data_IF_805843508431
#
_entry.id   IF_805843508431
#
_cell.length_a   1.000
_cell.length_b   1.000
_cell.length_c   1.000
_cell.angle_alpha   90.00
_cell.angle_beta   90.00
_cell.angle_gamma   90.00
#
_symmetry.space_group_name_H-M   'P 1'
#
loop_
_entity.id
_entity.type
_entity.pdbx_description
1 polymer ?
#
# COMPACT_ATOMS: atom_id res chain seq x y z
N UNK A 1 8.98 -11.00 13.29
CA UNK A 1 8.45 -10.44 12.46
C UNK A 1 6.68 -11.12 13.00
N UNK A 2 5.93 -10.08 12.57
CA UNK A 2 4.15 -10.60 13.02
C UNK A 2 3.69 -10.41 11.80
N UNK A 3 2.70 -11.10 11.19
CA UNK A 3 2.29 -11.28 10.18
C UNK A 3 0.40 -10.71 10.54
N UNK A 4 -0.05 -9.38 9.78
CA UNK A 4 -1.57 -9.56 10.05
C UNK A 4 -1.91 -9.77 8.76
N UNK A 5 -2.86 -11.01 8.64
CA UNK A 5 -3.43 -11.03 7.37
C UNK A 5 -4.45 -10.78 6.83
N UNK A 6 -4.83 -10.36 5.21
CA UNK A 6 -6.05 -10.40 5.43
C UNK A 6 -7.05 -9.14 5.80
N UNK A 7 -6.54 -8.07 5.88
CA UNK A 7 -7.09 -6.64 6.64
C UNK A 7 -7.81 -5.84 5.65
N UNK A 8 -9.00 -6.00 5.77
CA UNK A 8 -10.13 -5.14 4.60
C UNK A 8 -9.42 -3.43 5.14
N UNK A 9 -9.33 -3.09 3.65
CA UNK A 9 -9.56 -1.52 3.91
C UNK A 9 -10.28 -1.07 3.22
N UNK A 10 -11.24 -1.58 2.26
CA UNK A 10 -12.65 -0.81 1.59
C UNK A 10 -13.37 -2.64 1.41
N UNK A 11 -14.79 -2.30 1.35
CA UNK A 11 -16.25 -2.66 1.15
C UNK A 11 -16.66 -3.49 -0.52
N UNK A 12 -16.11 -3.26 -0.84
CA UNK A 12 -16.66 -3.09 -2.56
C UNK A 12 -15.90 -4.60 -3.20
N UNK A 13 -14.89 -5.03 -2.92
CA UNK A 13 -14.62 -6.37 -3.34
C UNK A 13 -13.88 -6.99 -1.89
N UNK A 14 -13.54 -8.25 -2.28
CA UNK A 14 -12.74 -9.06 -1.35
C UNK A 14 -11.41 -8.41 -2.07
N UNK A 15 -11.06 -8.17 -2.79
CA UNK A 15 -9.82 -7.87 -3.58
C UNK A 15 -9.05 -6.82 -2.46
N UNK A 16 -10.05 -6.09 -2.04
CA UNK A 16 -9.75 -4.61 -1.12
C UNK A 16 -9.29 -4.98 0.43
N UNK A 17 -8.03 -5.67 0.34
CA UNK A 17 -7.31 -6.76 1.22
C UNK A 17 -5.70 -6.32 1.28
N UNK A 18 -5.50 -6.09 2.49
CA UNK A 18 -3.62 -5.89 2.83
C UNK A 18 -3.32 -6.94 3.93
N UNK A 19 -2.07 -6.78 3.63
CA UNK A 19 -1.51 -8.22 4.64
C UNK A 19 -0.13 -6.58 5.71
N UNK A 20 -0.42 -6.82 6.63
CA UNK A 20 0.66 -6.17 7.19
C UNK A 20 1.92 -6.87 8.00
N UNK A 21 3.42 -6.50 7.76
CA UNK A 21 4.32 -7.11 8.02
C UNK A 21 4.90 -5.94 9.32
N UNK A 22 5.11 -6.57 10.49
CA UNK A 22 5.37 -5.75 11.61
C UNK A 22 6.45 -6.56 11.92
N UNK A 23 7.94 -5.64 12.37
CA UNK A 23 8.92 -5.65 12.52
C UNK A 23 8.60 -5.99 14.26
N UNK A 24 10.06 -6.81 14.90
CA UNK A 24 9.88 -7.08 16.26
C UNK A 24 10.64 -6.18 17.10
N UNK A 25 11.03 -5.13 16.80
CA UNK A 25 11.28 -3.61 17.32
C UNK A 25 10.14 -2.39 16.91
N UNK A 26 10.39 -1.67 17.74
CA UNK A 26 9.31 -0.47 17.20
C UNK A 26 9.26 0.10 15.73
N UNK A 27 8.58 0.12 14.81
CA UNK A 27 8.69 0.56 13.67
C UNK A 27 8.82 2.07 13.53
N UNK A 28 10.16 2.49 12.35
CA UNK A 28 10.72 3.67 12.72
C UNK A 28 9.69 4.11 11.25
N UNK A 29 9.62 3.75 10.17
CA UNK A 29 8.14 4.00 9.33
C UNK A 29 7.72 2.65 8.51
N UNK A 30 7.00 3.01 7.67
CA UNK A 30 5.92 2.03 6.75
C UNK A 30 6.15 2.40 5.55
N UNK A 31 6.27 0.74 4.90
CA UNK A 31 6.06 0.83 3.37
C UNK A 31 4.90 0.53 2.59
N UNK A 32 4.20 1.41 2.25
CA UNK A 32 2.97 0.61 1.52
C UNK A 32 3.33 -0.08 0.15
N UNK A 33 3.17 -1.20 -0.27
CA UNK A 33 3.55 -1.81 -1.29
C UNK A 33 2.67 -2.03 -2.63
N UNK A 34 2.29 -1.84 -3.59
CA UNK A 34 1.41 -2.47 -4.62
C UNK A 34 2.51 -3.02 -5.52
N UNK A 35 1.95 -4.59 -5.89
CA UNK A 35 2.86 -5.54 -6.67
C UNK A 35 2.41 -5.01 -7.96
N UNK A 36 3.18 -6.13 -8.52
CA UNK A 36 3.11 -5.85 -10.27
C UNK A 36 2.08 -6.87 -10.82
N UNK A 37 1.53 -6.97 -12.30
CA UNK A 37 0.87 -8.05 -12.63
C UNK A 37 0.27 -7.52 -13.81
N UNK A 38 0.63 -6.35 -14.51
CA UNK A 38 -0.03 -5.58 -15.51
C UNK A 38 -1.84 -5.40 -14.88
N UNK A 39 -1.67 -5.00 -13.93
CA UNK A 39 -3.60 -5.34 -13.86
C UNK A 39 -4.28 -5.65 -13.54
N UNK A 40 -3.83 -7.28 -14.49
CA UNK A 40 -4.82 -8.23 -14.57
C UNK A 40 -4.20 -9.81 -13.78
N UNK A 41 -3.03 -9.44 -13.00
CA UNK A 41 -2.49 -10.96 -11.95
C UNK A 41 -2.05 -10.04 -10.97
N UNK A 42 -1.77 -10.98 -9.80
CA UNK A 42 -0.54 -10.68 -9.05
C UNK A 42 -1.35 -10.74 -7.41
N UNK A 43 -0.78 -10.63 -6.77
CA UNK A 43 -1.13 -10.49 -5.02
C UNK A 43 -0.42 -9.83 -3.98
N UNK A 44 -0.84 -9.61 -3.43
CA UNK A 44 -0.20 -8.85 -2.05
C UNK A 44 0.67 -9.78 -1.84
N UNK A 45 0.62 -11.12 -1.53
CA UNK A 45 1.62 -12.00 -1.25
C UNK A 45 3.53 -11.99 -1.97
N UNK A 46 3.69 -11.50 -3.22
CA UNK A 46 4.84 -11.34 -3.72
C UNK A 46 5.75 -10.01 -2.38
N UNK A 47 4.85 -9.46 -1.76
CA UNK A 47 6.06 -8.87 -0.81
C UNK A 47 6.13 -9.72 0.40
N UNK A 48 6.24 -10.91 0.47
CA UNK A 48 6.77 -11.92 1.36
C UNK A 48 8.27 -12.17 1.21
N UNK A 49 8.75 -12.05 -0.34
CA UNK A 49 10.05 -12.07 -0.48
C UNK A 49 11.04 -10.69 -0.08
N UNK A 50 10.53 -9.45 0.00
CA UNK A 50 11.28 -8.54 0.43
C UNK A 50 11.31 -8.29 1.90
N UNK A 51 9.80 -8.23 2.57
CA UNK A 51 9.45 -8.22 3.85
C UNK A 51 10.00 -8.26 4.77
N UNK A 52 11.10 -9.72 4.97
CA UNK A 52 11.66 -9.98 6.20
C UNK A 52 12.79 -9.08 6.14
N UNK A 53 13.31 -8.13 4.91
CA UNK A 53 14.11 -7.73 5.05
C UNK A 53 14.48 -6.27 5.54
N UNK A 54 13.35 -5.39 5.39
CA UNK A 54 12.62 -3.90 5.89
C UNK A 54 12.21 -4.19 7.23
N UNK A 55 11.64 -5.55 7.73
CA UNK A 55 11.04 -5.54 9.09
C UNK A 55 12.29 -5.70 9.89
N UNK A 56 13.65 -6.62 9.77
CA UNK A 56 14.69 -6.55 10.32
C UNK A 56 15.34 -5.15 10.29
N UNK A 57 14.83 -4.48 9.31
CA UNK A 57 16.14 -2.92 9.84
C UNK A 57 14.53 -1.82 10.53
N UNK A 58 13.55 -2.47 11.01
CA UNK A 58 12.31 -1.52 11.73
C UNK A 58 11.41 -0.82 11.07
N UNK A 59 11.28 -1.44 9.06
CA UNK A 59 10.50 -0.85 8.73
C UNK A 59 9.44 -2.12 8.59
N UNK A 60 8.13 -1.52 8.59
CA UNK A 60 6.91 -2.32 8.51
C UNK A 60 6.36 -1.74 6.70
N UNK A 61 5.84 -2.95 6.60
CA UNK A 61 5.59 -3.46 5.19
C UNK A 61 4.07 -3.50 5.30
N UNK A 62 3.18 -3.58 4.71
CA UNK A 62 2.27 -2.92 4.27
C UNK A 62 1.78 -3.67 2.36
N UNK A 63 1.68 -4.72 2.46
CA UNK A 63 1.13 -5.20 1.05
C UNK A 63 -0.33 -5.12 0.76
N UNK A 64 -0.66 -4.35 -0.44
CA UNK A 64 -2.12 -4.25 -0.68
C UNK A 64 -2.32 -5.29 -2.20
N UNK A 65 -3.42 -5.67 -1.98
CA UNK A 65 -4.15 -6.44 -3.30
C UNK A 65 -5.05 -5.02 -3.91
N UNK A 66 -5.28 -5.01 -4.97
CA UNK A 66 -6.48 -4.25 -5.44
C UNK A 66 -6.76 -4.87 -6.26
N UNK A 67 -8.84 -4.65 -6.69
CA UNK A 67 -9.19 -4.84 -7.89
C UNK A 67 -8.74 -4.99 -9.02
N UNK A 68 -8.79 -6.06 -10.10
CA UNK A 68 -7.64 -6.56 -11.15
C UNK A 68 -8.85 -6.38 -12.18
N UNK A 69 -8.71 -6.09 -13.15
CA UNK A 69 -9.25 -6.44 -14.62
C UNK A 69 -9.69 -7.63 -14.88
N UNK A 70 -10.94 -8.53 -15.00
CA UNK A 70 -12.14 -7.46 -15.69
C UNK A 70 -13.07 -6.69 -14.49
N UNK A 71 -12.54 -7.48 -13.37
CA UNK A 71 -13.63 -6.58 -12.16
C UNK A 71 -13.50 -5.19 -11.99
N UNK A 72 -12.10 -4.45 -12.32
CA UNK A 72 -12.31 -3.32 -12.40
C UNK A 72 -11.77 -3.20 -13.71
N UNK A 73 -12.03 -1.76 -13.62
CA UNK A 73 -10.97 -0.65 -14.80
C UNK A 73 -10.38 0.47 -14.51
N UNK A 74 -10.02 1.37 -15.34
CA UNK A 74 -9.65 2.63 -14.87
C UNK A 74 -10.45 3.69 -14.75
N UNK A 75 -10.58 4.22 -13.47
CA UNK A 75 -9.40 4.50 -12.73
C UNK A 75 -9.81 3.93 -11.01
N UNK A 76 -10.50 2.79 -11.30
CA UNK A 76 -10.90 1.83 -10.65
C UNK A 76 -9.43 1.59 -9.29
N UNK A 77 -8.51 1.00 -9.92
CA UNK A 77 -7.59 0.61 -9.61
C UNK A 77 -6.57 1.82 -8.51
N UNK A 78 -6.36 2.70 -9.26
CA UNK A 78 -5.94 3.92 -8.58
C UNK A 78 -6.88 4.63 -7.00
N UNK A 79 -8.22 4.69 -7.29
CA UNK A 79 -8.90 4.77 -6.36
C UNK A 79 -8.69 3.70 -5.09
N UNK A 80 -8.66 2.12 -5.72
CA UNK A 80 -8.07 1.39 -4.68
C UNK A 80 -6.81 1.84 -3.68
N UNK A 81 -5.55 1.98 -4.73
CA UNK A 81 -4.65 2.38 -4.17
C UNK A 81 -4.78 3.43 -3.42
N UNK A 82 -5.25 4.20 -3.53
CA UNK A 82 -5.85 5.16 -2.78
C UNK A 82 -6.50 5.07 -1.48
N UNK A 83 -7.20 4.54 -1.39
CA UNK A 83 -8.03 3.82 -0.36
C UNK A 83 -7.31 3.06 0.72
N UNK A 84 -6.16 2.15 0.15
CA UNK A 84 -4.83 1.82 0.50
C UNK A 84 -3.99 2.89 1.60
N UNK A 85 -3.70 3.75 1.06
CA UNK A 85 -2.69 5.01 1.55
C UNK A 85 -3.94 5.16 2.65
N UNK A 86 -5.25 5.69 2.72
CA UNK A 86 -5.57 6.23 3.67
C UNK A 86 -6.17 5.40 4.85
N UNK A 87 -6.39 3.97 4.62
CA UNK A 87 -6.54 3.09 5.35
C UNK A 87 -4.83 3.12 6.44
N UNK A 88 -3.87 2.44 5.66
CA UNK A 88 -2.71 2.55 6.26
C UNK A 88 -2.02 3.55 6.83
N UNK A 89 -2.57 4.78 6.67
CA UNK A 89 -2.39 6.28 7.55
C UNK A 89 -2.99 5.63 8.81
N UNK A 90 -4.63 5.77 8.80
CA UNK A 90 -5.53 5.46 10.17
C UNK A 90 -4.61 4.31 10.81
N UNK A 91 -3.98 3.28 10.32
CA UNK A 91 -3.38 2.63 11.09
C UNK A 91 -2.25 2.65 11.77
N UNK A 92 -1.26 2.94 11.23
CA UNK A 92 -0.03 3.99 11.75
C UNK A 92 -0.66 4.83 13.21
N UNK A 93 -1.30 6.11 12.93
CA UNK A 93 -2.08 6.66 13.54
C UNK A 93 -2.73 6.03 15.02
N UNK A 94 -2.86 4.49 14.81
CA UNK A 94 -3.79 4.15 16.08
C UNK A 94 -2.84 3.13 16.08
N UNK A 95 -2.08 2.58 15.59
CA UNK A 95 -1.09 1.74 16.36
C UNK A 95 0.26 1.56 16.58
N UNK A 96 0.42 2.78 16.26
CA UNK A 96 2.45 2.91 15.61
C UNK A 96 2.49 4.47 15.83
N UNK A 97 4.04 4.57 16.36
CA UNK A 97 4.39 5.64 17.13
C UNK A 97 5.23 5.95 16.05
N UNK A 98 5.68 5.65 14.63
CA UNK A 98 6.08 6.15 13.70
C UNK A 98 5.08 7.42 12.91
N UNK A 99 5.31 8.34 12.50
CA UNK A 99 4.62 8.88 10.95
C UNK A 99 4.66 9.09 9.56
N UNK A 100 6.25 8.72 9.34
CA UNK A 100 6.74 8.26 7.94
C UNK A 100 6.39 7.00 7.03
N UNK A 101 5.31 7.46 6.46
CA UNK A 101 4.57 6.32 5.54
C UNK A 101 5.28 6.76 3.74
N UNK A 102 5.99 5.85 3.36
CA UNK A 102 6.64 5.61 2.03
C UNK A 102 5.58 4.59 1.39
N UNK A 103 5.07 5.38 -0.05
CA UNK A 103 4.33 4.42 -0.66
C UNK A 103 5.43 3.88 -2.36
N UNK A 104 5.13 2.83 -2.78
CA UNK A 104 5.65 2.37 -3.75
C UNK A 104 4.87 1.00 -4.47
N UNK A 105 5.58 0.83 -5.98
CA UNK A 105 4.83 -0.13 -6.22
C UNK A 105 6.14 -1.18 -7.30
N UNK A 106 5.67 -2.15 -7.48
CA UNK A 106 6.50 -2.33 -8.93
C UNK A 106 5.70 -2.83 -10.53
N UNK A 107 6.36 -2.49 -11.73
CA UNK A 107 5.39 -2.42 -12.92
C UNK A 107 4.44 -1.71 -12.95
N UNK A 108 3.01 -2.57 -12.66
CA UNK A 108 1.48 -1.81 -12.86
C UNK A 108 1.10 -1.24 -11.54
N UNK A 109 2.18 -1.79 -10.27
CA UNK A 109 2.16 -1.14 -8.99
C UNK A 109 2.86 0.13 -8.54
N UNK A 110 4.32 0.01 -9.39
CA UNK A 110 4.92 1.38 -9.70
C UNK A 110 4.00 2.37 -10.06
N UNK A 111 2.59 2.09 -11.49
CA UNK A 111 1.58 3.15 -12.60
C UNK A 111 1.18 3.34 -10.76
N UNK A 112 0.06 2.63 -9.85
CA UNK A 112 -0.50 3.11 -9.32
C UNK A 112 0.05 4.39 -8.38
N UNK A 113 1.50 4.22 -7.91
CA UNK A 113 2.05 4.93 -6.82
C UNK A 113 2.62 6.12 -7.54
N UNK A 114 3.01 6.17 -9.16
CA UNK A 114 2.59 7.45 -9.87
C UNK A 114 1.41 8.28 -10.25
N UNK A 115 0.66 7.61 -10.26
CA UNK A 115 -0.60 8.22 -10.17
C UNK A 115 -0.76 8.74 -8.77
N UNK A 116 -0.70 8.32 -7.56
CA UNK A 116 -1.28 8.89 -6.56
C UNK A 116 -0.02 10.15 -6.33
N UNK A 117 0.95 9.88 -6.57
CA UNK A 117 1.90 10.90 -6.64
C UNK A 117 1.75 12.19 -7.66
N UNK A 118 1.59 11.92 -8.86
CA UNK A 118 1.12 13.01 -9.38
C UNK A 118 -0.32 13.49 -9.99
N UNK A 119 -1.54 12.84 -9.57
CA UNK A 119 -1.95 13.17 -9.70
C UNK A 119 -3.37 13.15 -7.98
N UNK A 120 -2.92 14.47 -7.67
CA UNK A 120 -3.72 14.88 -6.17
C UNK A 120 -5.22 14.71 -5.94
N UNK A 121 -6.03 14.66 -6.92
CA UNK A 121 -7.06 14.02 -6.66
C UNK A 121 -7.59 13.03 -6.07
N UNK A 122 -6.48 11.91 -6.02
CA UNK A 122 -7.08 10.62 -5.48
C UNK A 122 -6.82 10.77 -3.81
N UNK A 123 -5.60 11.07 -3.37
CA UNK A 123 -5.29 11.24 -2.45
C UNK A 123 -6.31 12.26 -1.59
N UNK A 124 -7.22 13.52 -2.17
CA UNK A 124 -7.63 14.07 -1.82
C UNK A 124 -9.13 13.52 -1.56
N UNK A 125 -9.49 12.81 -2.52
CA UNK A 125 -10.81 12.16 -2.89
C UNK A 125 -11.08 11.27 -1.41
N UNK A 126 -9.84 10.86 -0.86
CA UNK A 126 -9.79 9.90 0.67
C UNK A 126 -9.28 10.33 1.71
N UNK A 127 -9.29 11.79 1.94
CA UNK A 127 -9.51 12.71 3.10
C UNK A 127 -7.61 13.41 3.41
N UNK A 128 -7.02 13.25 2.22
CA UNK A 128 -5.11 13.13 2.24
C UNK A 128 -4.77 14.07 1.20
N UNK A 129 -3.72 14.54 1.27
CA UNK A 129 -2.77 15.52 0.85
C UNK A 129 -1.39 14.89 0.66
N UNK A 130 -0.74 15.42 -0.19
CA UNK A 130 0.57 15.25 -0.51
C UNK A 130 1.65 14.70 0.55
N UNK A 131 1.31 15.96 1.85
CA UNK A 131 1.99 16.09 2.36
C UNK A 131 1.89 14.41 3.85
N UNK A 132 0.71 13.79 3.31
CA UNK A 132 0.42 12.40 4.07
C UNK A 132 1.28 11.61 3.91
N UNK A 133 2.32 11.45 2.65
CA UNK A 133 3.24 10.40 2.04
C UNK A 133 4.53 11.11 1.95
N UNK A 134 5.87 10.30 3.50
CA UNK A 134 6.86 10.87 3.13
C UNK A 134 7.65 10.63 1.70
N UNK A 135 7.72 9.70 0.48
CA UNK A 135 8.22 9.33 -0.33
C UNK A 135 7.70 8.35 -0.98
N UNK A 136 7.73 8.38 -2.11
CA UNK A 136 7.38 7.59 -3.08
C UNK A 136 8.53 6.36 -3.81
N UNK A 137 8.79 5.49 -4.41
CA UNK A 137 9.23 4.46 -5.49
C UNK A 137 8.38 4.00 -6.58
N UNK A 138 8.92 4.32 -7.58
CA UNK A 138 8.33 3.46 -8.92
C UNK A 138 9.48 2.68 -9.15
N UNK A 139 9.08 1.71 -9.14
CA UNK A 139 9.55 0.38 -9.99
C UNK A 139 9.13 0.17 -11.35
N UNK A 140 9.64 0.33 -12.46
CA UNK A 140 9.45 -0.35 -13.65
C UNK A 140 9.19 -1.36 -14.09
#
# INVERSE_FOLDING_TARGET
>A
MKIIENVPYGTDSEMQRLDIYLPDMEAKAVFLYFHGGALEKGSKKSAAVFAPYLTDRGIAVVSADYRLYPEASYPDFINDAAMAVAFTKKYMDENLSCDRLYVGGSSAGGFLSMMLCFDKRYLTDVGLDNSSVAGYFHDA
#
